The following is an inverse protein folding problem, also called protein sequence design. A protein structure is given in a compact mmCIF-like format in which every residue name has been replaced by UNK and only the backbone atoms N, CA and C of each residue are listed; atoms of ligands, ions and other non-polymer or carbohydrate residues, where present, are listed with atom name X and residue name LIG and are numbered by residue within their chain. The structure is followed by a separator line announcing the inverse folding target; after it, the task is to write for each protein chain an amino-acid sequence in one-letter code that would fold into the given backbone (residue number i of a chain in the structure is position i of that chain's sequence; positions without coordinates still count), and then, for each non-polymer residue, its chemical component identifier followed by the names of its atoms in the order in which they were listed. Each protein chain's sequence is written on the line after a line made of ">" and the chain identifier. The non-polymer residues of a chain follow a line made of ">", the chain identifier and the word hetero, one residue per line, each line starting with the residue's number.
data_IF_710315118052
#
_entry.id   IF_710315118052
#
_cell.length_a   1.000
_cell.length_b   1.000
_cell.length_c   1.000
_cell.angle_alpha   90.00
_cell.angle_beta   90.00
_cell.angle_gamma   90.00
#
_symmetry.space_group_name_H-M   'P 1'
#
loop_
_entity.id
_entity.type
_entity.pdbx_description
1 polymer ?
#
# COMPACT_ATOMS: atom_id res chain seq x y z
N UNK A 1 3.41 -84.18 -1.49
CA UNK A 1 4.53 -82.97 -1.83
C UNK A 1 3.78 -81.93 -2.80
N UNK A 2 3.23 -81.17 -1.75
CA UNK A 2 2.26 -79.77 -2.15
C UNK A 2 3.19 -78.38 -2.21
N UNK A 3 3.28 -78.16 -3.79
CA UNK A 3 3.55 -76.82 -3.27
C UNK A 3 3.02 -75.47 -3.48
N UNK A 4 3.03 -75.02 -2.46
CA UNK A 4 2.25 -73.46 -2.15
C UNK A 4 2.83 -72.45 -3.11
N UNK A 5 2.25 -72.16 -3.98
CA UNK A 5 2.28 -70.50 -4.62
C UNK A 5 1.76 -69.47 -3.79
N UNK A 6 2.89 -68.73 -3.60
CA UNK A 6 2.63 -67.45 -2.49
C UNK A 6 2.43 -66.27 -3.54
N UNK A 7 1.34 -66.12 -3.75
CA UNK A 7 0.81 -64.77 -4.07
C UNK A 7 1.15 -63.26 -3.40
N UNK A 8 2.38 -62.65 -3.26
CA UNK A 8 2.36 -61.32 -3.08
C UNK A 8 1.56 -60.27 -3.34
N UNK A 9 0.63 -60.03 -2.72
CA UNK A 9 -0.11 -58.51 -2.98
C UNK A 9 0.87 -57.27 -2.74
N UNK A 10 1.13 -56.86 -3.57
CA UNK A 10 2.20 -55.44 -3.70
C UNK A 10 1.10 -54.00 -3.46
N UNK A 11 0.44 -54.12 -2.25
CA UNK A 11 -0.38 -53.14 -1.87
C UNK A 11 0.60 -51.80 -1.30
N UNK A 12 1.16 -50.79 -1.95
CA UNK A 12 1.19 -49.66 -1.62
C UNK A 12 2.04 -48.37 -2.62
N UNK A 13 1.49 -47.90 -3.04
CA UNK A 13 2.23 -46.66 -3.66
C UNK A 13 0.71 -45.84 -4.29
N UNK A 14 -0.73 -45.85 -3.61
CA UNK A 14 -1.47 -44.84 -4.47
C UNK A 14 -1.91 -44.02 -3.48
N UNK A 15 -1.08 -43.74 -2.23
CA UNK A 15 -1.82 -42.80 -1.10
C UNK A 15 -0.73 -41.75 -1.12
N UNK A 16 0.10 -41.67 -1.67
CA UNK A 16 1.36 -40.13 -1.50
C UNK A 16 1.20 -38.97 -2.92
N UNK A 17 0.41 -39.59 -3.39
CA UNK A 17 0.52 -38.84 -4.83
C UNK A 17 -0.74 -37.70 -4.73
N UNK A 18 -1.94 -37.91 -3.97
CA UNK A 18 -3.18 -36.91 -3.42
C UNK A 18 -2.73 -35.52 -2.58
N UNK A 19 -2.04 -35.39 -2.31
CA UNK A 19 -1.53 -34.33 -1.03
C UNK A 19 -0.69 -33.09 -2.14
N UNK A 20 -0.54 -33.69 -3.50
CA UNK A 20 0.89 -32.59 -4.19
C UNK A 20 -0.41 -31.23 -5.16
N UNK A 21 -1.48 -31.44 -5.50
CA UNK A 21 -2.25 -30.89 -6.10
C UNK A 21 -2.59 -29.61 -5.33
N UNK A 22 -3.52 -29.54 -4.12
CA UNK A 22 -3.70 -28.98 -3.12
C UNK A 22 -2.81 -27.77 -3.07
N UNK A 23 -2.03 -27.95 -3.08
CA UNK A 23 -1.03 -26.95 -2.45
C UNK A 23 -0.78 -25.66 -3.51
N UNK A 24 -0.83 -26.51 -4.98
CA UNK A 24 -0.35 -25.74 -6.28
C UNK A 24 -1.65 -24.76 -6.63
N UNK A 25 -3.13 -25.04 -6.23
CA UNK A 25 -4.03 -24.23 -6.38
C UNK A 25 -4.19 -23.26 -5.28
N UNK A 26 -3.38 -23.21 -3.76
CA UNK A 26 -2.99 -22.11 -3.01
C UNK A 26 -2.27 -20.91 -3.22
N UNK A 27 -1.54 -21.33 -3.99
CA UNK A 27 -0.01 -20.21 -4.56
C UNK A 27 -0.86 -19.26 -5.43
N UNK A 28 -1.36 -19.73 -6.19
CA UNK A 28 -1.87 -18.88 -7.62
C UNK A 28 -2.81 -17.60 -7.40
N UNK A 29 -3.12 -17.29 -6.24
CA UNK A 29 -3.93 -16.19 -5.94
C UNK A 29 -2.47 -14.82 -5.62
N UNK A 30 -1.48 -15.03 -5.43
CA UNK A 30 -0.41 -13.31 -5.35
C UNK A 30 0.14 -13.60 -6.18
N UNK A 31 -0.52 -13.86 -7.94
CA UNK A 31 -0.10 -13.13 -9.12
C UNK A 31 -1.20 -12.88 -10.25
N UNK A 32 -2.78 -12.63 -9.33
CA UNK A 32 -3.92 -12.01 -10.10
C UNK A 32 -3.93 -10.75 -9.32
N UNK A 33 -3.45 -9.54 -10.36
CA UNK A 33 -3.44 -8.26 -9.72
C UNK A 33 -4.41 -7.49 -9.87
N UNK A 34 -5.44 -8.50 -9.15
CA UNK A 34 -6.92 -7.57 -8.92
C UNK A 34 -6.67 -7.06 -7.39
N UNK A 35 -5.89 -7.28 -6.81
CA UNK A 35 -5.70 -6.11 -5.72
C UNK A 35 -5.11 -4.47 -6.23
N UNK A 36 -4.92 -4.53 -7.21
CA UNK A 36 -4.15 -3.17 -8.07
C UNK A 36 -5.00 -2.55 -8.79
N UNK A 37 -5.99 -3.37 -9.38
CA UNK A 37 -6.96 -2.79 -10.24
C UNK A 37 -7.70 -1.05 -10.37
N UNK A 38 -7.77 -1.12 -9.04
CA UNK A 38 -8.71 0.51 -8.73
C UNK A 38 -7.52 1.73 -8.59
N UNK A 39 -6.40 1.11 -8.36
CA UNK A 39 -5.24 1.98 -7.76
C UNK A 39 -3.98 2.44 -9.01
N UNK A 40 -4.05 4.31 -8.91
CA UNK A 40 -3.22 4.41 -9.72
C UNK A 40 -2.01 5.56 -9.22
N UNK A 41 -0.98 6.19 -10.02
CA UNK A 41 -0.13 7.27 -9.38
C UNK A 41 -1.08 8.47 -8.93
N UNK A 42 -0.81 9.39 -8.05
CA UNK A 42 -0.96 10.64 -8.51
C UNK A 42 -0.63 11.12 -9.67
N UNK A 43 -2.26 11.67 -10.27
CA UNK A 43 -2.27 11.72 -11.61
C UNK A 43 -2.64 13.31 -11.60
N UNK A 44 -3.20 14.28 -10.36
CA UNK A 44 -3.29 15.91 -10.60
C UNK A 44 -4.07 15.88 -9.20
N UNK A 45 -5.25 16.62 -9.19
CA UNK A 45 -6.07 17.36 -8.24
C UNK A 45 -6.87 16.65 -7.89
N UNK A 46 -7.68 15.91 -8.27
CA UNK A 46 -8.95 14.44 -8.40
C UNK A 46 -8.15 13.16 -7.77
N UNK A 47 -7.26 13.22 -7.06
CA UNK A 47 -6.56 12.41 -6.41
C UNK A 47 -6.90 12.39 -5.44
N UNK A 48 -7.39 11.58 -4.33
CA UNK A 48 -7.56 11.01 -3.06
C UNK A 48 -6.16 10.64 -2.71
N UNK A 49 -4.79 11.23 -2.73
CA UNK A 49 -3.46 11.18 -1.70
C UNK A 49 -3.36 10.81 -0.59
N UNK A 50 -4.61 10.86 0.34
CA UNK A 50 -4.55 10.91 1.74
C UNK A 50 -5.67 10.57 2.71
N UNK A 51 -5.60 9.46 3.73
CA UNK A 51 -7.28 9.34 4.09
C UNK A 51 -6.72 9.28 5.61
N UNK A 52 -8.05 9.76 6.60
CA UNK A 52 -7.70 9.79 7.88
C UNK A 52 -7.83 8.12 8.63
N UNK A 53 -7.35 7.34 7.91
CA UNK A 53 -7.31 5.70 8.51
C UNK A 53 -5.87 5.68 8.59
N UNK A 54 -4.95 5.09 9.25
CA UNK A 54 -4.06 4.49 9.18
C UNK A 54 -3.91 2.83 9.68
N UNK A 55 -3.12 2.00 8.37
CA UNK A 55 -3.35 0.62 8.42
C UNK A 55 -1.69 0.21 8.34
N UNK A 56 -1.03 0.85 8.53
CA UNK A 56 0.30 0.58 8.38
C UNK A 56 0.83 0.07 10.30
N UNK A 57 1.71 -0.79 10.13
CA UNK A 57 2.24 -1.38 11.15
C UNK A 57 4.09 -1.11 10.80
N UNK A 58 4.34 -0.62 10.92
CA UNK A 58 5.80 -0.31 10.96
C UNK A 58 6.82 0.70 12.96
N UNK A 59 7.78 0.01 12.56
CA UNK A 59 8.62 0.78 13.82
C UNK A 59 9.26 1.60 13.30
N UNK A 60 8.74 2.98 12.60
CA UNK A 60 9.46 3.99 11.75
C UNK A 60 10.55 4.54 13.09
N UNK A 61 11.69 5.08 12.15
CA UNK A 61 13.02 5.76 12.58
C UNK A 61 12.70 7.22 13.07
N UNK A 62 11.59 7.47 12.39
CA UNK A 62 11.21 9.16 12.95
C UNK A 62 11.06 9.67 11.56
N UNK A 63 9.87 10.95 11.34
CA UNK A 63 9.99 11.62 9.73
C UNK A 63 11.61 12.82 10.30
N UNK A 64 12.10 12.86 8.37
CA UNK A 64 13.38 13.56 8.61
C UNK A 64 12.53 15.44 8.62
N UNK A 65 12.97 15.86 9.41
CA UNK A 65 13.06 17.39 9.13
C UNK A 65 13.13 18.15 7.89
N UNK A 66 12.15 18.62 7.21
CA UNK A 66 12.16 19.62 6.25
C UNK A 66 11.31 18.94 4.71
N UNK A 67 11.46 17.54 4.82
CA UNK A 67 10.64 16.80 4.01
C UNK A 67 9.41 16.31 3.88
N UNK A 68 8.66 17.89 3.31
CA UNK A 68 7.30 17.59 3.39
C UNK A 68 6.89 18.16 2.07
N UNK A 69 5.88 18.08 1.20
CA UNK A 69 4.89 18.60 0.29
C UNK A 69 4.19 19.59 0.64
N UNK A 70 3.29 20.39 0.22
CA UNK A 70 2.61 21.48 0.40
C UNK A 70 1.47 20.96 -0.26
N UNK A 71 0.44 20.52 0.51
CA UNK A 71 -1.03 20.09 -0.50
C UNK A 71 -2.36 21.17 -0.05
N UNK A 72 -2.96 21.38 -0.92
CA UNK A 72 -4.43 21.81 -0.58
C UNK A 72 -5.48 21.19 -0.75
N UNK A 73 -6.12 21.62 0.36
CA UNK A 73 -7.21 20.54 1.26
C UNK A 73 -8.35 21.16 0.56
N UNK A 74 -9.88 20.24 0.57
CA UNK A 74 -10.65 20.56 -0.46
C UNK A 74 -11.54 22.18 0.39
N UNK A 75 -10.66 22.51 1.26
CA UNK A 75 -11.49 23.88 1.46
C UNK A 75 -10.68 24.63 1.13
N UNK A 76 -9.57 24.77 0.45
CA UNK A 76 -8.14 25.57 -0.71
C UNK A 76 -7.28 26.32 0.60
N UNK A 77 -7.39 25.19 1.88
CA UNK A 77 -6.37 25.48 2.73
C UNK A 77 -5.26 24.68 2.52
N UNK A 78 -3.78 25.31 2.75
CA UNK A 78 -2.60 25.08 2.82
C UNK A 78 -2.08 23.81 4.06
N UNK A 79 -2.21 22.79 3.68
CA UNK A 79 -1.50 21.47 4.85
C UNK A 79 -0.04 21.03 4.49
N UNK A 80 0.67 20.60 5.67
CA UNK A 80 2.22 20.07 4.95
C UNK A 80 1.36 18.27 5.26
N UNK A 81 2.18 17.55 4.20
CA UNK A 81 1.79 16.75 4.38
C UNK A 81 3.39 15.60 3.79
N UNK A 82 3.31 14.62 4.23
CA UNK A 82 4.60 13.42 4.58
C UNK A 82 3.85 12.49 4.23
N UNK A 83 4.55 11.25 3.58
CA UNK A 83 3.76 9.89 3.38
C UNK A 83 5.66 9.02 3.26
N UNK A 84 5.53 7.65 3.94
CA UNK A 84 6.57 7.41 4.28
C UNK A 84 6.27 5.62 3.37
N UNK A 85 4.89 5.89 2.78
CA UNK A 85 4.57 4.70 1.73
C UNK A 85 3.28 3.86 2.43
N UNK A 86 3.78 3.51 3.95
CA UNK A 86 2.80 3.28 4.25
C UNK A 86 1.62 3.92 5.58
N UNK A 87 2.37 4.98 6.26
CA UNK A 87 1.99 5.96 7.06
C UNK A 87 2.08 7.30 6.45
N UNK A 88 0.71 8.15 6.48
CA UNK A 88 1.05 9.24 6.32
C UNK A 88 0.47 9.93 7.74
N UNK A 89 1.20 11.11 7.25
CA UNK A 89 1.27 12.44 8.44
C UNK A 89 1.03 13.87 8.05
N UNK A 90 0.17 14.59 8.18
CA UNK A 90 -0.35 15.84 8.00
C UNK A 90 -0.54 16.98 9.18
N UNK A 91 -0.42 17.64 8.79
CA UNK A 91 -0.77 19.23 9.41
C UNK A 91 -1.24 20.40 8.77
N UNK A 92 -2.20 21.38 9.39
CA UNK A 92 -2.43 22.66 8.78
C UNK A 92 -1.20 23.24 8.86
N UNK A 93 -0.85 24.24 7.68
CA UNK A 93 0.18 25.04 7.36
C UNK A 93 -0.59 26.41 7.98
N UNK A 94 0.47 26.98 8.74
CA UNK A 94 0.21 28.45 9.45
C UNK A 94 1.23 29.44 9.12
N UNK A 95 0.33 30.76 8.62
CA UNK A 95 1.24 31.86 8.47
C UNK A 95 2.15 32.35 9.59
N UNK A 96 3.06 32.73 9.84
CA UNK A 96 3.92 32.93 11.28
C UNK A 96 3.72 34.01 11.26
N UNK A 97 3.20 34.87 10.68
CA UNK A 97 2.84 36.12 11.00
C UNK A 97 1.36 36.73 11.72
N UNK A 98 0.44 35.99 11.49
CA UNK A 98 -1.27 35.73 11.77
C UNK A 98 -1.31 34.72 13.01
N UNK A 99 -0.96 33.49 12.74
CA UNK A 99 -1.13 32.55 12.98
C UNK A 99 -2.29 31.71 12.97
N UNK A 100 -3.07 32.28 11.47
CA UNK A 100 -4.01 31.82 10.78
C UNK A 100 -3.60 30.73 9.95
N UNK A 101 -4.31 29.81 9.44
CA UNK A 101 -4.13 28.26 8.28
C UNK A 101 -4.10 29.58 7.13
N UNK A 102 -3.41 28.71 6.19
CA UNK A 102 -3.03 29.88 5.05
C UNK A 102 -3.54 29.18 3.59
N UNK A 103 -4.82 30.08 3.50
CA UNK A 103 -6.00 29.73 2.64
C UNK A 103 -6.09 30.81 1.56
N UNK A 104 -4.71 30.47 0.43
CA UNK A 104 -4.78 31.84 -0.21
C UNK A 104 -4.85 31.58 -1.76
N UNK A 105 -5.80 30.87 -2.05
CA UNK A 105 -6.17 30.11 -3.21
C UNK A 105 -5.29 30.59 -4.38
N UNK A 106 -4.30 30.25 -4.24
CA UNK A 106 -3.52 29.76 -5.43
C UNK A 106 -3.07 28.45 -6.54
N UNK A 107 -3.46 27.93 -6.02
CA UNK A 107 -3.69 26.34 -6.46
C UNK A 107 -5.21 25.65 -6.07
N UNK A 108 -5.43 25.15 -6.69
CA UNK A 108 -7.28 24.56 -7.09
C UNK A 108 -6.58 23.44 -5.65
N UNK A 109 -8.06 23.46 -4.96
CA UNK A 109 -7.95 22.07 -4.12
C UNK A 109 -7.82 20.71 -4.44
N UNK A 110 -6.67 20.19 -3.87
CA UNK A 110 -6.17 18.46 -4.49
C UNK A 110 -5.03 18.75 -5.01
N UNK A 111 -4.35 20.20 -5.38
CA UNK A 111 -2.77 20.48 -5.46
C UNK A 111 -2.22 19.50 -4.59
N UNK A 112 -0.54 19.01 -4.88
CA UNK A 112 0.07 18.90 -4.41
C UNK A 112 1.55 19.59 -5.07
N UNK A 113 2.50 19.95 -4.39
CA UNK A 113 3.35 20.83 -4.90
C UNK A 113 4.76 20.55 -3.65
N UNK A 114 5.97 19.65 -4.24
CA UNK A 114 6.59 18.99 -4.02
C UNK A 114 6.82 17.52 -4.12
N UNK A 115 7.61 16.67 -3.82
CA UNK A 115 7.74 15.23 -2.99
C UNK A 115 6.68 15.13 -1.88
N UNK A 116 6.12 14.54 -2.06
CA UNK A 116 5.17 13.68 -0.37
C UNK A 116 5.71 12.47 -0.06
N UNK A 117 6.40 11.77 -0.94
CA UNK A 117 6.92 10.63 -0.55
C UNK A 117 8.18 10.82 0.06
N UNK A 118 8.63 10.40 1.12
CA UNK A 118 9.68 10.03 1.52
C UNK A 118 11.02 8.73 1.19
N UNK A 119 11.97 9.05 0.74
CA UNK A 119 12.92 8.00 0.48
C UNK A 119 13.11 6.61 0.95
N UNK A 120 12.93 6.81 2.29
CA UNK A 120 12.27 5.59 2.90
C UNK A 120 11.11 4.48 2.13
N UNK A 121 10.27 5.12 1.35
CA UNK A 121 9.07 4.26 1.43
C UNK A 121 9.17 2.69 0.28
N UNK A 122 8.80 2.28 0.54
CA UNK A 122 9.04 0.76 0.11
C UNK A 122 8.28 0.71 -1.39
N UNK A 123 7.89 1.77 -2.07
CA UNK A 123 7.59 2.09 -3.51
C UNK A 123 6.55 3.26 -3.56
N UNK A 124 6.75 3.46 -4.87
CA UNK A 124 6.06 4.69 -5.01
C UNK A 124 4.14 4.66 -4.75
N UNK A 125 3.26 5.39 -4.31
CA UNK A 125 2.37 5.33 -3.41
C UNK A 125 1.59 4.96 -4.42
N UNK A 126 0.22 4.37 -4.43
CA UNK A 126 -1.29 4.65 -5.40
C UNK A 126 -2.42 4.64 -5.06
N UNK A 127 -2.94 5.76 -5.22
CA UNK A 127 -4.03 6.53 -5.11
C UNK A 127 -4.78 6.01 -5.47
N UNK A 128 -6.47 5.60 -4.77
CA UNK A 128 -7.35 4.69 -5.62
C UNK A 128 -7.40 5.88 -7.29
N UNK A 129 -8.39 5.26 -7.93
CA UNK A 129 -9.07 5.60 -9.22
C UNK A 129 -10.22 6.60 -9.20
#
# INVERSE_FOLDING_TARGET
>A
MALAVNTTATSGTARRLALVPLLALGLSGCASGEFLEDVQRYSGPDSVIAMASDTGADANPGLVDGEAAIAYDPDGCQVWIIDDGVEGYSSPRFDPATGLPICDGKYPPGTVLGPYETSTAPGPDQVPR
#
